data_IF_651077048100
#
_entry.id   IF_651077048100
#
_cell.length_a   1.000
_cell.length_b   1.000
_cell.length_c   1.000
_cell.angle_alpha   90.00
_cell.angle_beta   90.00
_cell.angle_gamma   90.00
#
_symmetry.space_group_name_H-M   'P 1'
#
loop_
_entity.id
_entity.type
_entity.pdbx_description
1 polymer ?
#
# COMPACT_ATOMS: atom_id res chain seq x y z
N UNK A 1 -8.54 2.17 -9.03
CA UNK A 1 -8.50 1.39 -8.41
C UNK A 1 -9.68 1.28 -6.77
N UNK A 2 -9.89 0.09 -6.91
CA UNK A 2 -11.55 0.35 -5.70
C UNK A 2 -10.78 -0.68 -4.40
N UNK A 3 -11.85 -0.21 -3.53
CA UNK A 3 -11.37 -0.65 -2.29
C UNK A 3 -11.34 -2.03 -2.11
N UNK A 4 -10.21 -3.01 -1.85
CA UNK A 4 -10.27 -4.38 -1.66
C UNK A 4 -9.47 -4.85 -2.91
N UNK A 5 -9.10 -4.27 -3.50
CA UNK A 5 -7.83 -4.55 -5.21
C UNK A 5 -6.50 -5.16 -4.80
N UNK A 6 -6.29 -6.03 -5.41
CA UNK A 6 -5.01 -5.86 -4.90
C UNK A 6 -3.82 -5.36 -5.48
N UNK A 7 -2.77 -4.66 -4.83
CA UNK A 7 -1.31 -3.99 -5.65
C UNK A 7 -0.29 -4.50 -4.86
N UNK A 8 0.48 -4.06 -6.21
CA UNK A 8 2.33 -3.57 -5.19
C UNK A 8 2.95 -3.14 -5.66
N UNK A 9 3.56 -3.34 -3.97
CA UNK A 9 4.05 -2.10 -3.65
C UNK A 9 5.78 -3.06 -3.51
N UNK A 10 6.24 -1.84 -4.78
CA UNK A 10 7.73 -2.14 -4.72
C UNK A 10 8.94 -2.61 -3.39
N UNK A 11 9.79 -2.93 -3.30
CA UNK A 11 11.35 -2.68 -2.70
C UNK A 11 11.23 -1.12 -2.18
N UNK A 12 11.98 -0.79 -1.07
CA UNK A 12 12.55 0.67 -0.76
C UNK A 12 11.51 1.69 -0.68
N UNK A 13 9.92 0.98 -0.17
CA UNK A 13 8.77 2.19 -0.59
C UNK A 13 8.79 2.25 1.21
N UNK A 14 8.81 3.77 1.24
CA UNK A 14 8.22 3.60 2.88
C UNK A 14 7.18 3.86 3.42
N UNK A 15 6.49 3.10 3.99
CA UNK A 15 5.51 2.96 5.10
C UNK A 15 5.11 3.86 6.32
N UNK A 16 4.36 4.72 6.35
CA UNK A 16 3.97 5.41 7.90
C UNK A 16 2.49 4.96 7.95
N UNK A 17 2.11 5.00 9.54
CA UNK A 17 0.67 4.57 10.31
C UNK A 17 0.59 5.17 11.99
N UNK A 18 -0.41 5.86 11.94
CA UNK A 18 -0.47 6.49 13.06
C UNK A 18 -0.89 5.66 13.86
N UNK A 19 0.30 5.75 15.12
CA UNK A 19 -0.10 4.56 16.38
C UNK A 19 -0.18 5.03 17.65
N UNK A 20 -1.49 5.60 18.17
CA UNK A 20 -2.03 5.74 19.29
C UNK A 20 -1.02 6.72 19.95
N UNK A 21 0.65 6.16 20.28
CA UNK A 21 1.35 7.33 20.75
C UNK A 21 2.40 7.91 19.80
N UNK A 22 2.34 7.76 18.62
CA UNK A 22 3.23 8.34 17.46
C UNK A 22 3.16 7.88 16.20
N UNK A 23 3.85 8.12 15.37
CA UNK A 23 3.99 7.14 13.98
C UNK A 23 5.33 6.17 13.83
N UNK A 24 4.08 5.09 13.74
CA UNK A 24 5.10 3.81 12.62
C UNK A 24 5.76 4.14 11.58
N UNK A 25 6.77 3.78 11.40
CA UNK A 25 7.83 3.77 9.97
C UNK A 25 8.04 2.30 9.50
N UNK A 26 8.09 2.06 8.37
CA UNK A 26 9.18 0.68 7.82
C UNK A 26 9.35 0.76 6.60
N UNK A 27 10.17 0.12 5.99
CA UNK A 27 10.67 0.43 4.81
C UNK A 27 10.63 -0.94 3.95
N UNK A 28 9.99 -0.91 2.83
CA UNK A 28 9.57 -2.68 2.47
C UNK A 28 10.96 -3.38 2.15
N UNK A 29 11.56 -4.18 2.85
CA UNK A 29 12.56 -4.51 2.85
C UNK A 29 12.72 -6.02 0.78
N UNK A 30 11.61 -6.31 0.48
CA UNK A 30 10.77 -7.06 -0.44
C UNK A 30 9.77 -6.40 -1.33
N UNK A 31 9.52 -6.41 -2.20
CA UNK A 31 8.07 -5.88 -2.77
C UNK A 31 6.91 -6.94 -2.18
N UNK A 32 6.25 -6.42 -1.48
CA UNK A 32 5.03 -6.79 -1.15
C UNK A 32 3.70 -6.60 -1.69
N UNK A 33 3.02 -7.39 -1.22
CA UNK A 33 1.40 -7.37 -1.96
C UNK A 33 0.72 -6.48 -1.16
N UNK A 34 -0.16 -6.04 -1.50
CA UNK A 34 -1.19 -5.06 -0.20
C UNK A 34 -2.74 -5.39 -0.76
N UNK A 35 -3.18 -5.23 0.49
CA UNK A 35 -4.99 -4.30 -0.37
C UNK A 35 -5.02 -3.06 -0.35
N UNK A 36 -5.49 -1.96 -1.13
CA UNK A 36 -6.16 -1.12 -1.49
C UNK A 36 -7.54 -0.61 -0.85
N UNK A 37 -7.27 0.44 0.46
CA UNK A 37 -8.14 0.54 1.40
C UNK A 37 -8.84 1.68 1.27
N UNK A 38 -8.24 2.43 0.36
CA UNK A 38 -8.86 4.17 -0.02
C UNK A 38 -7.46 5.05 0.03
N UNK A 39 -8.24 6.36 0.26
CA UNK A 39 -7.05 7.27 -0.06
C UNK A 39 -7.42 8.63 -0.98
N UNK A 40 -6.12 9.17 -0.54
CA UNK A 40 -6.17 10.96 -1.56
C UNK A 40 -5.78 10.65 -2.81
N UNK A 41 -5.39 11.75 -3.32
CA UNK A 41 -4.95 12.12 -4.81
C UNK A 41 -3.13 11.66 -4.46
N UNK A 42 -2.36 11.99 -3.31
CA UNK A 42 -1.33 12.27 -2.63
C UNK A 42 -0.41 11.06 -1.87
N UNK A 43 -1.97 10.09 -1.18
CA UNK A 43 -1.26 9.00 -0.32
C UNK A 43 -2.88 8.21 -0.34
N UNK A 44 -2.45 6.97 -0.13
CA UNK A 44 -2.87 5.76 -0.05
C UNK A 44 -3.33 5.11 0.84
N UNK A 45 -3.92 4.43 1.46
CA UNK A 45 -3.91 3.79 2.32
C UNK A 45 -4.06 1.94 2.38
N UNK A 46 -3.55 1.05 2.44
CA UNK A 46 -3.61 0.06 2.35
C UNK A 46 -2.70 -1.29 3.46
N UNK A 47 -3.63 -2.29 3.17
CA UNK A 47 -3.50 -3.74 4.80
C UNK A 47 -1.91 -4.42 4.15
N UNK A 48 -1.00 -4.39 4.42
CA UNK A 48 0.06 -5.35 4.12
C UNK A 48 0.70 -5.85 5.09
N UNK A 49 0.97 -6.88 5.19
CA UNK A 49 2.02 -7.44 6.39
C UNK A 49 1.08 -7.72 7.40
N UNK A 50 -0.58 -7.68 7.96
CA UNK A 50 -1.00 -7.68 8.95
C UNK A 50 -0.84 -6.20 9.40
N UNK A 51 -1.03 -5.18 8.62
CA UNK A 51 -0.86 -3.54 9.55
C UNK A 51 -1.18 -2.92 8.16
N UNK A 52 -2.71 -1.79 8.54
CA UNK A 52 -2.36 -0.88 8.03
C UNK A 52 -1.44 0.37 7.42
N UNK A 53 -1.02 0.62 6.32
CA UNK A 53 -0.18 1.74 5.98
C UNK A 53 -1.00 2.63 5.05
N UNK A 54 -0.07 4.29 5.43
CA UNK A 54 0.39 4.97 4.41
C UNK A 54 1.38 4.24 3.52
N UNK A 55 0.95 5.03 2.41
CA UNK A 55 2.40 5.47 1.80
C UNK A 55 1.77 6.05 0.45
N UNK A 56 2.79 7.08 -0.50
CA UNK A 56 2.89 7.79 -1.85
C UNK A 56 1.82 6.89 -2.89
N UNK A 57 1.01 7.70 -2.57
CA UNK A 57 0.18 6.70 -4.08
C UNK A 57 0.96 6.41 -5.44
N UNK A 58 2.36 6.77 -5.94
CA UNK A 58 3.27 7.09 -6.86
C UNK A 58 4.00 5.58 -6.90
N UNK A 59 3.59 4.95 -5.52
CA UNK A 59 4.49 4.28 -5.03
C UNK A 59 3.76 2.82 -4.98
N UNK A 60 2.41 3.10 -5.68
CA UNK A 60 1.04 1.92 -5.67
C UNK A 60 1.14 1.48 -7.08
N UNK A 61 1.20 0.18 -7.67
CA UNK A 61 1.05 -0.71 -8.84
C UNK A 61 -0.33 -1.44 -8.85
N UNK A 62 -1.44 -0.97 -9.37
CA UNK A 62 -2.68 -1.91 -9.43
C UNK A 62 -2.11 -3.31 -9.94
N UNK A 63 -2.28 -4.29 -9.18
CA UNK A 63 -2.03 -5.31 -10.31
C UNK A 63 -3.33 -6.23 -10.56
N UNK A 64 -4.00 -5.63 -11.66
CA UNK A 64 -4.83 -5.97 -12.60
C UNK A 64 -4.89 -7.44 -12.84
N UNK A 65 -6.02 -8.54 -13.23
CA UNK A 65 -5.93 -9.53 -13.72
C UNK A 65 -5.49 -9.56 -15.14
N UNK A 66 -4.31 -9.50 -15.53
CA UNK A 66 -3.97 -9.51 -17.11
C UNK A 66 -4.92 -10.48 -17.42
N UNK A 67 -5.94 -11.03 -17.55
CA UNK A 67 -6.90 -11.99 -18.39
C UNK A 67 -7.81 -11.07 -18.84
N UNK A 68 -7.77 -9.94 -20.24
CA UNK A 68 -8.75 -10.08 -21.16
C UNK A 68 -8.34 -10.13 -22.55
N UNK A 69 -8.49 -11.94 -22.76
CA UNK A 69 -8.38 -12.51 -24.32
C UNK A 69 -9.89 -11.74 -24.89
#
# INVERSE_FOLDING_TARGET
MNQGDLIHIPQGVQLWSDAGSGMRHRTTERPTVGVYLGGTNTVYQVYANGVEWNLKRRDVYPMETAYAS
#
